data_IF_278494533056
#
_entry.id   IF_278494533056
#
_cell.length_a   1.000
_cell.length_b   1.000
_cell.length_c   1.000
_cell.angle_alpha   90.00
_cell.angle_beta   90.00
_cell.angle_gamma   90.00
#
_symmetry.space_group_name_H-M   'P 1'
#
loop_
_entity.id
_entity.type
_entity.pdbx_description
1 polymer ?
#
# COMPACT_ATOMS: atom_id res chain seq x y z
N UNK A 1 -6.95 -9.64 3.79
CA UNK A 1 -6.40 -8.91 2.94
C UNK A 1 -6.91 -7.54 4.25
N UNK A 2 -6.12 -6.59 4.64
CA UNK A 2 -6.89 -5.30 5.47
C UNK A 2 -6.50 -3.92 4.24
N UNK A 3 -7.82 -2.56 4.80
CA UNK A 3 -7.76 -2.01 4.34
C UNK A 3 -8.08 -0.82 5.28
N UNK A 4 -6.60 0.32 4.85
CA UNK A 4 -6.03 1.17 5.95
C UNK A 4 -7.09 2.62 5.32
N UNK A 5 -7.99 3.48 5.88
CA UNK A 5 -8.37 5.11 5.52
C UNK A 5 -7.50 5.67 5.91
N UNK A 6 -7.17 6.63 5.42
CA UNK A 6 -6.36 7.72 6.00
C UNK A 6 -7.28 9.15 6.06
N UNK A 7 -7.79 9.56 7.13
CA UNK A 7 -8.33 10.62 7.25
C UNK A 7 -6.99 12.36 7.32
N UNK A 8 -7.82 13.40 7.32
CA UNK A 8 -7.69 14.28 8.06
C UNK A 8 -6.71 14.09 9.52
N UNK A 9 -5.25 14.21 9.99
CA UNK A 9 -4.89 14.36 11.18
C UNK A 9 -4.94 15.35 11.72
N UNK A 10 -4.68 15.51 13.17
CA UNK A 10 -4.58 16.79 14.18
C UNK A 10 -3.45 17.86 13.19
N UNK A 11 -2.77 17.40 12.55
CA UNK A 11 -1.20 18.39 12.19
C UNK A 11 -1.83 18.36 10.49
N UNK A 12 -2.87 18.21 10.34
CA UNK A 12 -3.21 18.87 8.53
C UNK A 12 -3.87 19.94 8.75
N UNK A 13 -2.77 20.29 6.98
CA UNK A 13 -2.96 22.10 7.08
C UNK A 13 -4.08 22.30 6.35
N UNK A 14 -4.96 23.01 6.73
CA UNK A 14 -6.63 23.83 6.33
C UNK A 14 -6.18 24.66 4.70
N UNK A 15 -6.80 24.01 3.69
CA UNK A 15 -6.39 24.92 2.35
C UNK A 15 -5.19 24.11 1.29
N UNK A 16 -4.83 23.31 1.64
CA UNK A 16 -3.69 22.27 1.27
C UNK A 16 -4.65 21.37 0.57
N UNK A 17 -3.93 20.58 -0.75
CA UNK A 17 -4.81 19.62 -1.13
C UNK A 17 -3.86 18.10 -0.28
N UNK A 18 -4.05 16.80 -0.22
CA UNK A 18 -3.44 16.04 0.64
C UNK A 18 -2.27 15.95 -0.17
N UNK A 19 -1.67 15.93 -1.62
CA UNK A 19 -0.51 15.77 -2.28
C UNK A 19 0.21 17.45 -1.52
N UNK A 20 0.16 18.27 -1.10
CA UNK A 20 0.65 19.50 -0.17
C UNK A 20 1.04 19.43 1.04
N UNK A 21 0.25 18.11 1.70
CA UNK A 21 0.63 18.12 2.85
C UNK A 21 1.81 17.73 3.25
N UNK A 22 2.26 18.33 4.73
CA UNK A 22 3.88 18.01 5.10
C UNK A 22 3.22 16.26 5.14
N UNK A 23 5.09 15.65 4.65
CA UNK A 23 5.55 14.19 4.82
C UNK A 23 4.57 13.37 4.05
N UNK A 24 3.76 14.31 3.03
CA UNK A 24 3.60 13.16 1.76
C UNK A 24 4.24 12.83 1.06
N UNK A 25 5.27 13.38 0.35
CA UNK A 25 6.25 12.54 -0.09
C UNK A 25 7.07 11.64 0.68
N UNK A 26 7.50 11.80 2.19
CA UNK A 26 7.89 10.49 2.77
C UNK A 26 6.87 9.48 2.82
N UNK A 27 5.61 9.81 3.15
CA UNK A 27 4.48 8.75 2.96
C UNK A 27 4.85 8.14 1.86
N UNK A 28 4.47 8.72 0.50
CA UNK A 28 4.35 8.03 -0.67
C UNK A 28 5.75 6.91 -0.80
N UNK A 29 6.82 7.69 -0.38
CA UNK A 29 8.14 6.46 -0.64
C UNK A 29 7.79 5.32 -0.13
N UNK A 30 7.73 5.79 1.31
CA UNK A 30 7.11 4.52 2.17
C UNK A 30 6.12 3.73 1.84
N UNK A 31 5.14 3.90 1.52
CA UNK A 31 4.10 3.03 0.88
C UNK A 31 4.51 2.36 -0.38
N UNK A 32 5.47 2.98 -1.37
CA UNK A 32 5.86 2.03 -2.71
C UNK A 32 6.83 0.96 -2.37
N UNK A 33 7.51 1.28 -1.11
CA UNK A 33 8.35 0.14 -0.53
C UNK A 33 7.46 -1.37 -0.36
N UNK A 34 6.07 -1.45 -0.20
CA UNK A 34 4.95 -1.71 0.30
C UNK A 34 4.54 -2.43 -1.04
N UNK A 35 4.15 -1.72 -2.16
CA UNK A 35 3.82 -1.99 -3.41
C UNK A 35 4.46 -2.73 -3.82
N UNK A 36 6.20 -2.43 -3.78
CA UNK A 36 7.30 -3.13 -5.03
C UNK A 36 7.13 -4.43 -3.94
N UNK A 37 7.04 -4.73 -3.03
CA UNK A 37 7.13 -6.44 -1.96
C UNK A 37 5.47 -6.94 -1.94
N UNK A 38 5.24 -6.14 -3.28
CA UNK A 38 3.35 -6.72 -3.12
C UNK A 38 2.57 -6.70 -1.79
N UNK A 39 3.03 -6.17 -0.91
CA UNK A 39 2.38 -6.14 0.63
C UNK A 39 1.04 -5.17 0.64
N UNK A 40 1.22 -4.29 -0.41
CA UNK A 40 0.27 -3.10 -0.65
C UNK A 40 0.08 -3.22 -2.28
N UNK A 41 -1.91 -3.78 -2.03
CA UNK A 41 -2.16 -4.06 -3.58
C UNK A 41 -2.37 -2.55 -4.61
N UNK A 42 -3.19 -1.73 -3.68
CA UNK A 42 -3.34 -0.50 -4.20
C UNK A 42 -3.19 0.85 -3.18
N UNK A 43 -3.33 1.78 -3.28
CA UNK A 43 -3.30 3.05 -2.74
C UNK A 43 -3.53 4.27 -3.73
N UNK A 44 -3.89 5.61 -2.65
CA UNK A 44 -4.05 6.43 -3.39
C UNK A 44 -4.89 7.12 -2.51
N UNK A 45 -4.98 8.97 -2.79
CA UNK A 45 -5.08 10.06 -2.16
C UNK A 45 -6.67 9.88 -3.18
N UNK A 46 -7.83 10.10 -2.42
CA UNK A 46 -9.19 10.63 -2.87
C UNK A 46 -8.77 11.89 -3.25
N UNK A 47 -10.01 12.21 -4.61
CA UNK A 47 -9.80 13.26 -5.14
C UNK A 47 -10.78 14.20 -5.14
N UNK A 48 -11.41 14.19 -3.94
CA UNK A 48 -11.97 15.15 -2.92
C UNK A 48 -11.43 15.74 -2.18
N UNK A 49 -10.21 15.64 -1.76
CA UNK A 49 -9.70 15.74 -0.42
C UNK A 49 -9.59 15.15 0.63
N UNK A 50 -10.44 14.08 1.00
CA UNK A 50 -10.92 14.15 1.82
C UNK A 50 -10.05 12.91 2.49
N UNK A 51 -8.84 12.56 2.04
CA UNK A 51 -7.59 11.52 2.48
C UNK A 51 -7.36 10.67 1.23
N UNK A 52 -7.35 9.16 1.59
CA UNK A 52 -7.05 7.92 1.06
C UNK A 52 -7.32 6.82 1.36
N UNK A 53 -6.55 5.61 0.59
CA UNK A 53 -6.75 4.76 1.08
C UNK A 53 -5.61 3.86 0.19
N UNK A 54 -5.65 2.89 1.17
CA UNK A 54 -4.67 1.74 0.69
C UNK A 54 -5.31 0.35 1.23
N UNK A 55 -5.24 -0.93 0.34
CA UNK A 55 -5.72 -2.43 0.36
C UNK A 55 -3.88 -2.91 0.63
N UNK A 56 -4.15 -3.49 1.68
CA UNK A 56 -2.87 -4.17 2.00
C UNK A 56 -3.25 -5.94 2.04
N UNK A 57 -2.22 -6.90 1.14
CA UNK A 57 -2.08 -7.86 1.71
C UNK A 57 -0.57 -8.57 2.32
N UNK A 58 -1.17 -8.70 3.30
CA UNK A 58 -0.36 -8.92 4.63
C UNK A 58 -0.67 -10.67 5.80
N UNK A 59 -0.36 -11.04 6.01
CA UNK A 59 -0.54 -12.49 7.00
C UNK A 59 -1.23 -11.85 8.44
N UNK A 60 -1.12 -10.76 8.90
CA UNK A 60 -1.76 -10.76 10.12
C UNK A 60 -2.02 -9.46 10.02
N UNK A 61 -2.86 -9.12 11.18
CA UNK A 61 -3.42 -7.55 11.54
C UNK A 61 -2.41 -7.14 12.16
N UNK A 62 -1.63 -7.38 13.00
CA UNK A 62 -0.24 -7.45 13.36
C UNK A 62 0.76 -6.63 12.65
N UNK A 63 1.16 -7.19 11.50
CA UNK A 63 1.52 -6.77 10.17
C UNK A 63 1.28 -5.43 9.40
N UNK A 64 -0.29 -5.49 9.25
CA UNK A 64 -0.90 -4.37 8.86
C UNK A 64 -1.10 -2.75 9.37
N UNK A 65 -0.65 -3.37 10.97
CA UNK A 65 -0.65 -2.23 11.68
C UNK A 65 0.71 -1.42 12.21
N UNK A 66 1.81 -2.91 11.73
CA UNK A 66 3.25 -2.20 11.91
C UNK A 66 3.76 -1.11 10.81
N UNK A 67 3.14 -1.64 9.39
CA UNK A 67 2.81 -0.67 8.47
C UNK A 67 2.39 0.68 8.63
N UNK A 68 1.36 0.68 9.18
CA UNK A 68 0.49 2.06 8.96
C UNK A 68 0.97 2.56 10.14
N UNK A 69 1.61 2.08 11.20
CA UNK A 69 1.79 3.02 12.04
C UNK A 69 3.25 3.74 12.51
N UNK A 70 4.13 3.11 11.81
CA UNK A 70 5.27 3.56 10.79
C UNK A 70 5.38 4.48 9.89
N UNK A 71 4.01 4.78 9.48
CA UNK A 71 4.14 5.86 7.94
C UNK A 71 4.51 6.75 8.45
N UNK A 72 5.37 8.05 8.10
CA UNK A 72 5.33 9.05 8.21
C UNK A 72 4.42 10.43 8.33
N UNK A 73 3.76 9.96 7.46
CA UNK A 73 2.67 10.21 7.73
C UNK A 73 1.42 10.58 9.14
N UNK A 74 1.33 9.70 9.33
CA UNK A 74 0.91 9.32 10.34
C UNK A 74 1.91 9.12 11.85
N UNK A 75 2.52 9.12 12.05
CA UNK A 75 4.21 9.43 12.79
C UNK A 75 3.52 11.16 13.04
N UNK A 76 4.04 12.21 12.20
CA UNK A 76 3.62 13.13 12.51
C UNK A 76 2.32 13.79 12.27
N UNK A 77 1.11 12.78 12.66
CA UNK A 77 -0.06 13.01 12.93
C UNK A 77 -0.77 14.26 11.68
N UNK A 78 -0.13 13.94 10.40
CA UNK A 78 -0.63 14.92 9.38
C UNK A 78 -1.71 13.92 9.01
N UNK A 79 -1.95 12.41 8.94
CA UNK A 79 -2.54 11.37 8.76
C UNK A 79 -3.28 10.69 9.73
N UNK A 80 -4.61 10.30 9.99
CA UNK A 80 -5.26 9.85 11.06
C UNK A 80 -6.18 8.46 10.12
N UNK A 81 -5.22 7.41 10.27
CA UNK A 81 -5.54 6.09 9.98
C UNK A 81 -6.44 5.21 10.46
N UNK A 82 -7.23 4.89 9.92
CA UNK A 82 -8.64 3.93 10.17
C UNK A 82 -8.46 2.49 9.84
N UNK A 83 -7.59 1.61 10.19
CA UNK A 83 -7.08 -0.08 9.59
C UNK A 83 -8.72 -1.12 9.95
N UNK A 84 -9.01 -1.69 9.25
CA UNK A 84 -9.83 -2.36 9.28
C UNK A 84 -9.24 -3.81 8.38
N UNK A 85 -9.73 -4.76 8.80
CA UNK A 85 -9.96 -6.46 8.60
C UNK A 85 -10.69 -6.45 7.16
N UNK A 86 -10.71 -6.69 5.94
CA UNK A 86 -11.09 -6.28 4.76
C UNK A 86 -11.24 -8.24 4.30
N UNK A 87 -12.48 -8.35 3.39
CA UNK A 87 -12.93 -9.49 2.64
C UNK A 87 -13.15 -9.10 1.63
N UNK A 88 -12.80 -9.09 0.33
CA UNK A 88 -13.03 -8.76 -1.09
C UNK A 88 -14.30 -10.19 -1.64
N UNK A 89 -15.69 -9.97 -1.36
CA UNK A 89 -16.39 -11.17 -1.78
C UNK A 89 -16.88 -10.75 -3.52
N UNK A 90 -16.43 -9.45 -4.05
CA UNK A 90 -16.79 -9.17 -5.63
C UNK A 90 -15.34 -8.32 -5.92
N UNK A 91 -14.24 -8.98 -6.42
CA UNK A 91 -13.78 -8.18 -6.79
C UNK A 91 -13.07 -8.67 -8.93
N UNK A 92 -13.41 -7.91 -9.38
CA UNK A 92 -12.43 -7.98 -10.84
C UNK A 92 -11.82 -7.57 -11.49
N UNK A 93 -10.53 -6.62 -10.58
CA UNK A 93 -9.11 -6.15 -10.47
C UNK A 93 -8.43 -7.47 -10.82
N UNK A 94 -8.26 -7.89 -11.76
CA UNK A 94 -6.95 -9.02 -12.02
C UNK A 94 -5.99 -8.17 -11.47
N UNK A 95 -5.21 -8.32 -10.41
CA UNK A 95 -3.92 -8.90 -9.84
C UNK A 95 -3.03 -9.48 -11.36
N UNK A 96 -2.18 -8.73 -11.72
CA UNK A 96 -1.35 -9.66 -12.57
C UNK A 96 -0.55 -10.20 -11.67
N UNK A 97 -0.92 -11.71 -12.46
CA UNK A 97 -0.37 -13.17 -11.70
C UNK A 97 1.08 -12.64 -12.06
N UNK A 98 1.85 -13.03 -11.32
CA UNK A 98 3.82 -13.49 -12.04
C UNK A 98 3.54 -14.01 -12.65
N UNK A 99 4.37 -14.34 -13.42
CA UNK A 99 5.08 -14.54 -14.81
C UNK A 99 5.41 -16.20 -14.12
N UNK A 100 4.85 -17.47 -14.47
CA UNK A 100 5.58 -18.53 -14.09
C UNK A 100 6.41 -19.06 -15.13
N UNK A 101 7.23 -19.31 -14.09
CA UNK A 101 9.27 -19.17 -14.50
C UNK A 101 8.60 -20.76 -15.34
N UNK A 102 8.48 -20.99 -16.20
CA UNK A 102 8.86 -22.08 -17.61
C UNK A 102 10.16 -21.42 -17.48
N UNK A 103 11.35 -22.19 -16.58
CA UNK A 103 12.39 -22.42 -16.85
C UNK A 103 13.29 -23.49 -17.61
N UNK A 104 12.25 -24.08 -18.92
CA UNK A 104 12.29 -24.61 -20.21
C UNK A 104 13.26 -24.54 -21.19
N UNK A 105 14.80 -24.54 -20.59
CA UNK A 105 15.42 -25.00 -21.78
C UNK A 105 16.57 -26.43 -20.99
N UNK A 106 15.77 -27.75 -21.79
CA UNK A 106 16.86 -28.71 -21.84
C UNK A 106 18.07 -28.27 -22.66
N UNK A 107 19.24 -28.78 -22.47
CA UNK A 107 20.39 -28.70 -23.18
C UNK A 107 20.75 -30.06 -22.82
N UNK A 108 20.68 -30.92 -23.38
CA UNK A 108 22.11 -32.08 -23.61
C UNK A 108 23.09 -31.84 -24.55
N UNK A 109 24.13 -31.22 -23.46
CA UNK A 109 25.45 -31.26 -23.51
C UNK A 109 25.82 -32.56 -23.52
N UNK A 110 26.14 -33.53 -24.46
CA UNK A 110 27.35 -34.50 -24.11
C UNK A 110 28.73 -34.07 -24.39
N UNK A 111 29.22 -34.69 -23.75
CA UNK A 111 30.76 -34.82 -23.98
C UNK A 111 31.80 -35.66 -23.32
N UNK A 112 32.74 -35.98 -23.86
CA UNK A 112 33.13 -36.58 -25.31
C UNK A 112 33.28 -38.20 -25.29
#
# INVERSE_FOLDING_TARGET
MFVVIYTHGPAWQPGKTVSEQPFYREHGRYMKQFFMARKLLMGGAFVDNQGGLGILDVASEAQAREIVVHDPAVLERVFEPHLHPWHAYFNQYQAQSAPSGECSSGEKEVLP
#
